data_IF_028206755613
#
_entry.id   IF_028206755613
#
_cell.length_a   1.000
_cell.length_b   1.000
_cell.length_c   1.000
_cell.angle_alpha   90.00
_cell.angle_beta   90.00
_cell.angle_gamma   90.00
#
_symmetry.space_group_name_H-M   'P 1'
#
loop_
_entity.id
_entity.type
_entity.pdbx_description
1 polymer ?
#
# COMPACT_ATOMS: atom_id res chain seq x y z
N UNK A 1 83.93 40.18 7.19
CA UNK A 1 83.85 38.28 7.42
C UNK A 1 82.08 38.24 8.26
N UNK A 2 81.17 38.36 7.42
CA UNK A 2 79.99 38.63 7.59
C UNK A 2 79.11 37.32 7.47
N UNK A 3 78.74 36.56 9.02
CA UNK A 3 77.36 35.31 8.57
C UNK A 3 76.50 35.63 8.43
N UNK A 4 75.87 35.44 6.73
CA UNK A 4 74.38 35.53 6.69
C UNK A 4 73.20 34.42 7.57
N UNK A 5 72.18 34.32 8.61
CA UNK A 5 72.17 33.31 8.92
C UNK A 5 70.83 33.35 7.26
N UNK A 6 70.19 32.28 7.11
CA UNK A 6 69.51 32.00 6.50
C UNK A 6 67.61 31.57 7.47
N UNK A 7 67.30 32.24 7.56
CA UNK A 7 66.02 31.91 8.27
C UNK A 7 64.93 30.88 7.45
N UNK A 8 65.03 29.78 7.56
CA UNK A 8 64.10 28.54 6.96
C UNK A 8 62.36 29.40 7.31
N UNK A 9 61.41 29.73 6.82
CA UNK A 9 60.22 29.83 7.14
C UNK A 9 59.48 28.45 7.42
N UNK A 10 58.77 27.73 7.83
CA UNK A 10 57.98 26.55 7.46
C UNK A 10 56.67 27.14 7.34
N UNK A 11 56.26 26.68 6.30
CA UNK A 11 55.57 26.56 5.78
C UNK A 11 54.50 25.23 6.06
N UNK A 12 53.75 25.60 7.19
CA UNK A 12 52.53 24.22 7.86
C UNK A 12 51.36 24.31 6.89
N UNK A 13 51.33 22.93 6.03
CA UNK A 13 50.17 22.51 5.15
C UNK A 13 48.90 22.20 6.62
N UNK A 14 48.30 22.99 6.69
CA UNK A 14 47.31 22.79 7.45
C UNK A 14 46.23 21.74 6.16
N UNK A 15 46.13 20.57 6.48
CA UNK A 15 45.28 19.51 6.16
C UNK A 15 44.18 19.38 6.45
N UNK A 16 43.47 20.10 6.41
CA UNK A 16 41.42 19.87 6.15
C UNK A 16 41.85 18.09 6.37
N UNK A 17 41.74 17.55 6.68
CA UNK A 17 40.99 15.91 6.61
C UNK A 17 39.44 16.51 6.67
N UNK A 18 38.80 16.19 5.31
CA UNK A 18 37.51 16.12 5.16
C UNK A 18 37.11 15.20 5.47
N UNK A 19 36.56 14.67 6.82
CA UNK A 19 36.07 13.47 7.03
C UNK A 19 34.94 13.01 6.14
N UNK A 20 34.96 12.48 5.78
CA UNK A 20 33.83 11.48 4.64
C UNK A 20 33.11 10.54 5.67
N UNK A 21 32.20 11.47 6.16
CA UNK A 21 31.12 10.94 6.73
C UNK A 21 30.42 10.15 5.91
N UNK A 22 30.62 8.72 6.08
CA UNK A 22 30.30 7.22 5.60
C UNK A 22 28.75 7.89 5.74
N UNK A 23 28.02 8.09 4.38
CA UNK A 23 26.37 8.40 4.82
C UNK A 23 26.53 7.10 5.10
N UNK A 24 25.18 7.22 6.13
CA UNK A 24 24.69 5.86 6.76
C UNK A 24 23.55 5.29 5.93
N UNK A 25 23.78 3.83 5.40
CA UNK A 25 22.83 3.36 4.59
C UNK A 25 21.65 3.20 5.19
N UNK A 26 20.12 3.70 4.55
CA UNK A 26 18.88 3.97 5.30
C UNK A 26 18.63 2.38 5.16
N UNK A 27 18.19 1.65 5.30
CA UNK A 27 17.28 0.33 5.26
C UNK A 27 15.84 0.66 4.98
N UNK A 28 15.26 0.44 3.67
CA UNK A 28 13.97 0.50 3.21
C UNK A 28 13.36 -0.95 3.34
N UNK A 29 12.32 -1.13 3.75
CA UNK A 29 11.72 -2.39 3.60
C UNK A 29 10.52 -2.04 2.94
N UNK A 30 10.03 -2.88 1.33
CA UNK A 30 8.93 -3.16 0.72
C UNK A 30 8.51 -4.83 0.36
N UNK A 31 7.29 -4.46 -0.10
CA UNK A 31 6.61 -6.11 -0.47
C UNK A 31 7.46 -6.44 -2.06
N UNK A 32 8.35 -7.43 -1.86
CA UNK A 32 9.18 -7.96 -2.73
C UNK A 32 8.75 -8.38 -3.59
N UNK A 33 9.23 -9.13 -4.76
CA UNK A 33 9.30 -8.88 -6.53
C UNK A 33 9.07 -7.44 -7.29
N UNK A 34 8.31 -7.46 -8.11
CA UNK A 34 8.04 -6.34 -8.92
C UNK A 34 7.90 -4.68 -7.87
N UNK A 35 7.28 -4.64 -6.95
CA UNK A 35 6.99 -3.51 -6.26
C UNK A 35 8.33 -3.15 -5.63
N UNK A 36 8.99 -3.66 -5.06
CA UNK A 36 10.56 -3.73 -4.26
C UNK A 36 11.53 -2.99 -5.39
N UNK A 37 11.31 -4.19 -6.20
CA UNK A 37 12.50 -3.96 -7.72
C UNK A 37 12.55 -2.48 -8.23
N UNK A 38 10.92 -2.15 -8.49
CA UNK A 38 10.74 -1.05 -9.26
C UNK A 38 11.06 0.13 -8.47
N UNK A 39 11.03 0.26 -7.26
CA UNK A 39 11.14 1.20 -5.78
C UNK A 39 12.92 1.35 -6.15
N UNK A 40 13.92 0.27 -6.10
CA UNK A 40 14.79 -0.08 -6.03
C UNK A 40 15.55 0.92 -7.33
N UNK A 41 15.08 0.44 -7.91
CA UNK A 41 15.56 0.83 -9.80
C UNK A 41 15.37 2.48 -9.66
N UNK A 42 14.02 2.82 -9.88
CA UNK A 42 13.63 4.02 -10.68
C UNK A 42 13.23 4.97 -8.75
N UNK A 43 12.71 4.90 -8.05
CA UNK A 43 12.50 6.03 -7.21
C UNK A 43 13.65 6.03 -6.12
N UNK A 44 14.35 5.22 -5.74
CA UNK A 44 15.49 5.33 -4.62
C UNK A 44 16.23 6.35 -5.10
N UNK A 45 16.89 6.40 -6.23
CA UNK A 45 18.36 6.63 -7.27
C UNK A 45 17.85 8.47 -6.72
N UNK A 46 16.40 8.48 -7.19
CA UNK A 46 16.20 10.65 -6.69
C UNK A 46 16.29 10.69 -5.29
N UNK A 47 15.83 9.77 -4.91
CA UNK A 47 16.20 10.18 -3.54
C UNK A 47 17.75 10.38 -2.71
N UNK A 48 18.50 9.47 -3.26
CA UNK A 48 20.18 9.20 -2.83
C UNK A 48 20.56 10.81 -3.95
N UNK A 49 20.40 11.05 -4.97
CA UNK A 49 20.81 12.10 -5.49
C UNK A 49 20.41 13.55 -4.47
N UNK A 50 19.23 13.30 -4.05
CA UNK A 50 18.81 14.92 -3.42
C UNK A 50 19.38 14.85 -2.06
N UNK A 51 19.68 13.88 -1.60
CA UNK A 51 20.02 13.91 -0.22
C UNK A 51 21.15 13.73 0.17
N UNK A 52 22.22 12.65 -0.65
CA UNK A 52 23.34 11.92 -0.64
C UNK A 52 23.16 10.54 0.53
N UNK A 53 21.98 10.62 0.59
CA UNK A 53 21.45 9.12 1.80
C UNK A 53 21.72 8.04 0.79
N UNK A 54 22.34 7.21 1.15
CA UNK A 54 22.15 5.29 0.49
C UNK A 54 20.95 5.12 0.84
N UNK A 55 20.42 4.23 -0.03
CA UNK A 55 18.96 3.74 0.10
C UNK A 55 19.34 1.93 0.00
N UNK A 56 19.62 0.87 0.82
CA UNK A 56 19.54 0.14 1.29
C UNK A 56 18.02 -0.98 0.79
N UNK A 57 17.09 -1.50 -0.39
CA UNK A 57 16.67 -2.01 -0.38
C UNK A 57 15.95 -3.71 0.45
N UNK A 58 14.98 -3.91 0.71
CA UNK A 58 14.81 -5.18 1.79
C UNK A 58 13.59 -5.60 1.12
N UNK A 59 13.17 -6.91 0.21
CA UNK A 59 12.74 -7.49 0.16
C UNK A 59 11.80 -8.22 1.62
N UNK A 60 10.33 -7.48 1.94
CA UNK A 60 9.99 -7.82 3.53
C UNK A 60 8.79 -8.43 2.82
N UNK A 61 8.57 -9.98 3.75
CA UNK A 61 8.12 -10.91 3.92
C UNK A 61 5.81 -10.10 3.87
N UNK A 62 5.10 -10.77 3.67
CA UNK A 62 3.76 -10.37 3.73
C UNK A 62 3.69 -9.85 5.39
N UNK A 63 2.73 -8.78 5.47
CA UNK A 63 2.60 -7.85 6.73
C UNK A 63 2.76 -8.89 8.04
N UNK A 64 2.42 -9.85 8.10
CA UNK A 64 1.57 -10.50 9.50
C UNK A 64 2.91 -10.69 9.78
N UNK A 65 3.91 -11.42 9.44
CA UNK A 65 5.19 -12.31 9.31
C UNK A 65 6.13 -10.85 9.93
N UNK A 66 6.12 -10.07 8.78
CA UNK A 66 6.83 -8.92 8.94
C UNK A 66 6.53 -8.39 10.39
N UNK A 67 5.44 -7.96 10.37
CA UNK A 67 5.54 -7.16 12.11
C UNK A 67 5.56 -7.99 13.08
N UNK A 68 5.78 -9.64 12.63
CA UNK A 68 6.62 -10.10 13.73
C UNK A 68 7.77 -10.13 14.16
N UNK A 69 8.39 -10.29 12.81
CA UNK A 69 9.99 -9.38 12.49
C UNK A 69 10.05 -8.91 13.78
N UNK A 70 9.51 -7.79 12.98
CA UNK A 70 9.75 -6.26 13.46
C UNK A 70 9.62 -6.56 15.33
N UNK A 71 8.48 -6.93 16.18
CA UNK A 71 8.28 -7.18 17.05
C UNK A 71 9.00 -7.51 17.60
N UNK A 72 10.09 -8.86 17.50
CA UNK A 72 10.96 -9.92 17.73
C UNK A 72 12.42 -8.51 17.69
N UNK A 73 12.73 -8.31 17.27
CA UNK A 73 13.79 -7.60 16.85
C UNK A 73 13.50 -6.43 17.92
N UNK A 74 12.67 -5.76 18.23
CA UNK A 74 12.35 -4.50 18.77
C UNK A 74 12.60 -5.28 20.16
N UNK A 75 12.58 -6.35 20.85
CA UNK A 75 12.51 -7.01 22.36
C UNK A 75 13.70 -7.50 22.42
N UNK A 76 14.91 -7.15 21.34
CA UNK A 76 16.27 -7.35 21.35
C UNK A 76 17.27 -5.87 21.28
N UNK A 77 16.39 -5.09 21.40
CA UNK A 77 16.64 -3.23 20.82
C UNK A 77 17.27 -3.38 19.97
N UNK A 78 16.54 -3.77 18.85
CA UNK A 78 16.95 -3.60 17.30
C UNK A 78 16.08 -3.19 16.39
N UNK A 79 16.10 -2.68 15.31
CA UNK A 79 15.36 -2.62 13.95
C UNK A 79 15.75 -3.54 12.87
N UNK A 80 14.90 -4.23 12.54
CA UNK A 80 15.20 -5.16 10.67
C UNK A 80 15.46 -4.18 9.70
N UNK A 81 14.91 -3.37 9.97
CA UNK A 81 14.83 -1.78 8.77
C UNK A 81 14.40 -1.10 9.33
N UNK A 82 14.48 0.33 9.00
CA UNK A 82 14.59 1.57 9.17
C UNK A 82 13.06 2.33 8.71
N UNK A 83 12.80 1.71 7.74
CA UNK A 83 11.52 2.30 6.94
C UNK A 83 10.74 1.09 6.51
N UNK A 84 9.85 0.96 6.86
CA UNK A 84 8.68 -0.33 6.19
C UNK A 84 7.63 0.17 5.86
N UNK A 85 7.37 -0.39 4.57
CA UNK A 85 6.10 -0.28 3.71
C UNK A 85 4.76 -1.31 4.28
N UNK A 86 3.77 -0.67 4.92
CA UNK A 86 3.00 -1.51 5.64
C UNK A 86 1.76 -0.93 5.33
N UNK A 87 0.25 -1.97 5.69
CA UNK A 87 -0.80 -1.66 5.68
C UNK A 87 -1.52 -0.37 6.75
N UNK A 88 -2.38 0.13 6.88
CA UNK A 88 -2.76 0.77 7.94
C UNK A 88 -3.45 -0.19 8.98
N UNK A 89 -3.68 -1.52 8.80
CA UNK A 89 -3.67 -2.42 9.81
C UNK A 89 -2.47 -3.04 10.39
N UNK A 90 -1.35 -3.27 10.03
CA UNK A 90 0.08 -2.84 10.80
C UNK A 90 0.49 -1.86 11.32
N UNK A 91 -0.25 -0.72 10.82
CA UNK A 91 0.13 0.36 11.72
C UNK A 91 -0.56 0.44 12.88
N UNK A 92 -1.91 -0.03 12.67
CA UNK A 92 -2.63 -0.07 14.31
C UNK A 92 -2.41 -1.13 15.40
N UNK A 93 -1.96 -1.71 14.85
CA UNK A 93 -1.40 -3.26 15.57
C UNK A 93 -0.24 -2.61 16.00
N UNK A 94 0.68 -2.28 15.42
CA UNK A 94 2.05 -1.94 15.78
C UNK A 94 1.89 -0.90 16.80
N UNK A 95 1.07 0.55 16.69
CA UNK A 95 0.97 1.12 17.76
C UNK A 95 0.66 0.87 18.82
N UNK A 96 -0.84 0.01 19.05
CA UNK A 96 -0.91 -0.68 20.61
C UNK A 96 0.18 -1.79 20.63
N UNK A 97 1.42 -2.23 20.29
CA UNK A 97 2.76 -2.73 20.78
C UNK A 97 3.18 -1.64 21.21
N UNK A 98 3.85 -0.27 20.89
CA UNK A 98 4.79 0.27 20.75
C UNK A 98 5.57 0.15 20.08
N UNK A 99 5.85 -0.26 18.74
CA UNK A 99 6.47 -0.66 17.64
C UNK A 99 7.16 0.00 16.45
N UNK A 100 6.38 1.57 16.56
CA UNK A 100 6.72 2.59 15.56
C UNK A 100 6.86 3.54 16.19
N UNK A 101 7.62 4.38 15.63
CA UNK A 101 8.25 5.74 16.38
C UNK A 101 6.93 7.13 15.98
N UNK A 102 7.08 7.76 16.74
CA UNK A 102 6.39 9.26 16.75
C UNK A 102 7.21 9.76 16.06
N UNK A 103 6.75 10.05 14.70
CA UNK A 103 7.91 11.16 13.80
C UNK A 103 6.84 12.40 13.90
N UNK A 104 7.90 13.78 13.41
CA UNK A 104 7.38 15.11 13.82
C UNK A 104 6.96 15.54 12.03
N UNK A 105 5.56 15.64 11.87
CA UNK A 105 4.74 16.49 11.45
C UNK A 105 5.89 17.15 10.51
N UNK A 106 6.47 18.17 11.51
CA UNK A 106 7.05 19.68 11.24
C UNK A 106 8.19 19.36 10.85
N UNK A 107 8.85 18.03 10.65
CA UNK A 107 10.07 17.64 9.89
C UNK A 107 9.94 17.12 8.60
N UNK A 108 8.28 16.99 8.10
CA UNK A 108 8.14 16.54 6.66
C UNK A 108 6.82 17.07 6.54
N UNK A 109 7.43 18.78 5.70
CA UNK A 109 6.43 19.58 5.17
C UNK A 109 5.31 18.89 4.21
N UNK A 110 5.59 18.35 3.30
CA UNK A 110 5.65 17.43 2.23
C UNK A 110 3.85 16.76 2.64
N UNK A 111 4.01 16.19 3.89
CA UNK A 111 3.10 15.32 4.13
C UNK A 111 1.77 16.21 4.14
N UNK A 112 1.78 17.46 4.42
CA UNK A 112 0.29 18.33 4.30
C UNK A 112 -0.21 18.45 2.58
N UNK A 113 0.34 18.15 1.43
CA UNK A 113 0.48 18.23 0.50
C UNK A 113 -0.21 16.74 0.19
N UNK A 114 -0.59 15.75 0.76
CA UNK A 114 -1.03 14.50 0.90
C UNK A 114 -2.44 14.60 0.73
N UNK A 115 -3.53 13.69 0.38
CA UNK A 115 -4.50 13.45 0.20
C UNK A 115 -5.33 13.40 1.98
N UNK A 116 -6.71 13.84 1.89
CA UNK A 116 -7.45 13.77 3.67
C UNK A 116 -7.03 12.30 4.24
N UNK A 117 -6.61 12.27 5.26
CA UNK A 117 -6.84 11.10 6.35
C UNK A 117 -5.31 9.99 5.72
N UNK A 118 -4.68 10.67 4.92
CA UNK A 118 -3.16 9.98 4.87
C UNK A 118 -2.27 9.82 5.55
N UNK A 119 -2.73 9.83 7.24
CA UNK A 119 -1.35 9.70 7.83
C UNK A 119 -1.88 8.61 9.25
N UNK A 120 -1.49 8.64 9.69
CA UNK A 120 -2.08 7.43 10.86
C UNK A 120 -0.93 8.28 12.27
N UNK A 121 -1.97 8.23 13.24
CA UNK A 121 -1.87 9.39 14.59
C UNK A 121 -1.68 8.49 15.41
N UNK A 122 0.10 8.81 15.99
CA UNK A 122 0.84 8.06 17.12
C UNK A 122 0.33 9.03 18.71
N UNK A 123 1.23 8.69 19.69
CA UNK A 123 0.93 9.27 20.72
C UNK A 123 1.19 10.94 20.87
N UNK A 124 2.32 11.09 19.99
CA UNK A 124 2.93 12.85 20.09
C UNK A 124 2.77 12.89 18.65
N UNK A 125 3.18 12.37 17.61
CA UNK A 125 3.08 12.75 16.09
C UNK A 125 2.77 11.70 15.19
N UNK A 126 2.89 11.10 13.89
CA UNK A 126 2.52 10.78 12.86
C UNK A 126 3.52 9.09 13.05
N UNK A 127 2.94 8.08 13.19
CA UNK A 127 3.58 6.77 12.85
C UNK A 127 3.20 5.57 12.11
N UNK A 128 2.20 5.98 10.92
CA UNK A 128 2.04 6.36 9.67
C UNK A 128 1.80 6.90 8.46
N UNK A 129 2.55 7.25 7.46
CA UNK A 129 2.63 8.46 6.58
C UNK A 129 2.90 7.70 5.15
N UNK A 130 1.20 8.18 4.37
CA UNK A 130 0.42 7.82 3.08
C UNK A 130 1.96 7.58 2.43
N UNK A 131 1.94 6.57 1.96
CA UNK A 131 2.90 5.80 0.44
C UNK A 131 2.08 5.83 -0.49
N UNK A 132 1.29 5.05 -0.66
CA UNK A 132 0.79 4.46 -2.20
C UNK A 132 -0.50 4.29 -1.99
N UNK A 133 -1.41 4.13 -2.51
CA UNK A 133 -2.93 3.50 -2.99
C UNK A 133 -2.65 2.44 -3.71
N UNK A 134 -3.83 1.86 -3.59
CA UNK A 134 -4.17 1.08 -4.76
C UNK A 134 -5.85 0.26 -4.43
N UNK A 135 -6.62 0.08 -5.85
CA UNK A 135 -7.60 0.22 -5.73
C UNK A 135 -7.93 -1.91 -5.89
N UNK A 136 -9.17 -2.32 -5.13
CA UNK A 136 -9.77 -3.09 -5.34
C UNK A 136 -11.04 -3.18 -6.59
N UNK A 137 -10.73 -3.43 -7.41
CA UNK A 137 -12.36 -3.05 -8.55
C UNK A 137 -12.62 -4.52 -9.04
N UNK A 138 -14.05 -4.29 -10.19
CA UNK A 138 -14.51 -5.38 -11.02
C UNK A 138 -13.26 -6.23 -11.82
N UNK A 139 -12.73 -6.92 -12.06
CA UNK A 139 -12.30 -7.72 -12.95
C UNK A 139 -12.63 -8.67 -13.69
N UNK A 140 -12.78 -8.43 -15.05
CA UNK A 140 -13.88 -9.26 -16.10
C UNK A 140 -12.87 -9.61 -17.12
N UNK A 141 -12.54 -10.99 -17.52
CA UNK A 141 -12.41 -11.69 -19.00
C UNK A 141 -13.29 -11.00 -20.15
N UNK A 142 -12.69 -10.53 -20.77
CA UNK A 142 -13.35 -9.66 -21.99
C UNK A 142 -14.12 -10.51 -23.19
N UNK A 143 -13.17 -11.74 -22.97
CA UNK A 143 -13.73 -12.74 -24.27
C UNK A 143 -14.89 -13.42 -23.81
N UNK A 144 -15.02 -13.62 -22.82
CA UNK A 144 -16.15 -14.18 -22.07
C UNK A 144 -17.25 -13.64 -21.76
N UNK A 145 -17.06 -12.04 -21.03
CA UNK A 145 -18.10 -11.23 -20.92
C UNK A 145 -17.87 -9.79 -21.42
N UNK A 146 -18.18 -9.79 -22.50
CA UNK A 146 -17.53 -8.52 -23.45
C UNK A 146 -17.99 -7.10 -23.05
N UNK A 147 -19.93 -7.57 -22.50
CA UNK A 147 -20.33 -6.10 -21.45
C UNK A 147 -20.03 -6.27 -20.45
N UNK A 148 -18.88 -5.33 -19.55
CA UNK A 148 -18.12 -5.22 -18.28
C UNK A 148 -19.20 -4.80 -17.36
N UNK A 149 -19.20 -4.80 -16.31
CA UNK A 149 -20.11 -5.05 -15.16
C UNK A 149 -19.27 -3.33 -15.00
N UNK A 150 -20.51 -2.84 -14.67
CA UNK A 150 -20.32 -0.94 -13.89
C UNK A 150 -21.02 -0.89 -12.47
N UNK A 151 -21.19 -1.89 -11.98
CA UNK A 151 -21.64 -1.82 -10.67
C UNK A 151 -21.53 -3.18 -9.79
N UNK A 152 -20.85 -2.94 -8.59
CA UNK A 152 -20.64 -4.47 -7.70
C UNK A 152 -22.39 -4.94 -7.39
N UNK A 153 -23.60 -4.53 -7.79
CA UNK A 153 -24.99 -5.03 -7.40
C UNK A 153 -24.34 -6.32 -8.28
N UNK A 154 -24.06 -6.02 -9.73
CA UNK A 154 -23.64 -7.35 -10.82
C UNK A 154 -23.10 -8.74 -10.74
N UNK A 155 -22.65 -8.51 -9.19
CA UNK A 155 -21.88 -9.99 -8.99
C UNK A 155 -23.31 -10.64 -8.25
N UNK A 156 -24.14 -10.31 -8.04
CA UNK A 156 -25.34 -10.78 -7.24
C UNK A 156 -26.18 -11.21 -8.47
N UNK A 157 -26.51 -10.26 -9.53
CA UNK A 157 -27.90 -10.04 -10.17
C UNK A 157 -27.59 -10.81 -11.83
N UNK A 158 -26.28 -10.19 -12.30
CA UNK A 158 -26.28 -11.12 -13.54
C UNK A 158 -25.86 -12.59 -13.65
N UNK A 159 -26.08 -13.00 -14.62
CA UNK A 159 -25.73 -14.76 -14.74
C UNK A 159 -24.83 -14.56 -15.10
N UNK A 160 -23.72 -15.24 -14.14
CA UNK A 160 -21.94 -15.41 -14.78
C UNK A 160 -21.42 -17.18 -15.19
N UNK A 161 -22.81 -17.80 -15.43
CA UNK A 161 -22.35 -19.26 -15.20
C UNK A 161 -21.59 -20.21 -14.73
N UNK A 162 -21.88 -19.83 -13.19
CA UNK A 162 -21.22 -20.25 -12.26
C UNK A 162 -19.83 -19.79 -12.27
N UNK A 163 -19.16 -18.99 -12.87
CA UNK A 163 -17.45 -18.23 -13.44
C UNK A 163 -17.24 -16.88 -12.66
N UNK A 164 -17.77 -16.99 -11.01
CA UNK A 164 -16.65 -16.22 -10.44
C UNK A 164 -15.48 -16.51 -9.65
N UNK A 165 -14.67 -15.43 -9.86
CA UNK A 165 -13.81 -15.47 -8.48
C UNK A 165 -13.61 -14.46 -7.16
N UNK A 166 -13.66 -14.95 -6.07
CA UNK A 166 -14.14 -13.97 -5.27
C UNK A 166 -12.88 -14.22 -4.36
N UNK A 167 -12.34 -13.16 -3.44
CA UNK A 167 -11.48 -13.06 -2.89
C UNK A 167 -11.91 -13.62 -1.04
N UNK A 168 -11.63 -14.71 -0.75
CA UNK A 168 -11.75 -15.36 0.59
C UNK A 168 -11.70 -14.64 1.58
N UNK A 169 -10.59 -13.50 1.77
CA UNK A 169 -9.88 -12.77 3.17
C UNK A 169 -10.99 -11.90 3.24
N UNK A 170 -11.57 -11.78 4.42
CA UNK A 170 -12.53 -10.79 4.76
C UNK A 170 -12.31 -9.30 4.54
N UNK A 171 -11.06 -9.35 4.78
CA UNK A 171 -10.27 -7.83 4.75
C UNK A 171 -10.11 -6.95 3.23
N UNK A 172 -10.40 -7.97 2.20
CA UNK A 172 -10.32 -7.85 1.07
C UNK A 172 -10.95 -6.82 0.64
N UNK A 173 -11.85 -6.16 1.06
CA UNK A 173 -12.95 -5.02 0.85
C UNK A 173 -14.52 -5.59 0.25
N UNK A 174 -14.58 -7.13 0.84
CA UNK A 174 -15.71 -7.61 0.30
C UNK A 174 -16.96 -7.44 1.23
N UNK A 175 -16.53 -7.21 2.60
CA UNK A 175 -17.24 -6.91 3.56
C UNK A 175 -17.91 -5.26 3.45
N UNK A 176 -17.23 -4.02 2.92
CA UNK A 176 -17.09 -3.11 2.77
C UNK A 176 -18.39 -2.74 1.19
N UNK A 177 -17.92 -3.64 0.62
CA UNK A 177 -18.24 -3.12 -0.83
C UNK A 177 -19.97 -4.09 -0.45
N UNK A 178 -20.27 -4.99 0.39
CA UNK A 178 -21.20 -5.61 0.43
C UNK A 178 -22.30 -4.60 0.95
N UNK A 179 -21.26 -4.22 2.39
CA UNK A 179 -22.71 -2.67 3.12
C UNK A 179 -23.12 -1.71 2.63
N UNK A 180 -21.70 -1.20 1.33
CA UNK A 180 -22.10 -0.43 0.92
C UNK A 180 -23.24 -0.15 -0.14
N UNK A 181 -23.54 -1.59 -1.17
CA UNK A 181 -24.29 -1.96 -2.09
C UNK A 181 -25.61 -1.85 -1.67
N UNK A 182 -25.63 -2.73 -0.96
CA UNK A 182 -26.72 -3.46 -0.16
C UNK A 182 -27.50 -2.68 1.49
N UNK A 183 -26.73 -2.02 1.79
CA UNK A 183 -26.78 -1.62 3.25
C UNK A 183 -26.76 -0.36 3.26
N UNK A 184 -26.55 0.40 4.68
CA UNK A 184 -26.30 1.28 5.32
C UNK A 184 -24.59 2.07 5.19
N UNK A 185 -24.13 0.72 4.29
CA UNK A 185 -22.51 1.77 4.41
C UNK A 185 -21.71 0.86 5.91
N UNK A 186 -20.87 1.63 6.54
CA UNK A 186 -20.00 1.29 7.66
C UNK A 186 -21.20 1.34 8.57
N UNK A 187 -22.45 1.88 8.71
CA UNK A 187 -23.03 1.98 10.13
C UNK A 187 -23.56 0.47 10.32
N UNK A 188 -23.93 -0.24 9.18
CA UNK A 188 -24.14 -1.53 9.09
C UNK A 188 -23.02 -2.69 9.77
N UNK A 189 -21.56 -2.13 9.57
CA UNK A 189 -20.79 -2.88 10.47
C UNK A 189 -20.26 -2.44 12.29
N UNK A 190 -21.09 -2.03 12.41
CA UNK A 190 -20.71 -1.66 13.88
C UNK A 190 -21.47 -2.52 14.69
N UNK A 191 -21.99 -3.31 14.56
CA UNK A 191 -22.23 -4.42 15.16
C UNK A 191 -22.48 -5.82 14.95
N UNK A 192 -22.02 -6.90 15.64
CA UNK A 192 -22.64 -8.46 14.89
C UNK A 192 -23.29 -8.73 13.90
N UNK A 193 -24.88 -8.17 14.75
CA UNK A 193 -25.79 -8.43 13.88
C UNK A 193 -25.99 -7.93 12.51
N UNK A 194 -25.31 -6.95 12.39
CA UNK A 194 -25.39 -6.19 11.15
C UNK A 194 -23.81 -6.73 10.53
N UNK A 195 -23.51 -7.22 10.87
CA UNK A 195 -21.87 -7.59 10.17
C UNK A 195 -22.37 -9.12 9.52
N UNK A 196 -23.42 -9.83 10.49
CA UNK A 196 -23.84 -11.56 10.42
C UNK A 196 -24.72 -11.33 8.59
N UNK A 197 -25.78 -10.12 8.32
CA UNK A 197 -26.60 -9.84 7.65
C UNK A 197 -25.54 -9.55 6.08
N UNK A 198 -24.41 -8.82 6.35
CA UNK A 198 -23.41 -8.72 5.48
C UNK A 198 -22.60 -10.03 4.95
N UNK A 199 -22.47 -10.93 5.48
CA UNK A 199 -21.69 -12.09 5.93
C UNK A 199 -22.57 -13.35 4.98
N UNK A 200 -24.13 -13.32 5.37
CA UNK A 200 -25.39 -14.03 5.02
C UNK A 200 -25.39 -13.25 3.08
N UNK A 201 -25.38 -12.11 3.09
CA UNK A 201 -25.27 -11.21 1.97
C UNK A 201 -24.31 -11.71 0.67
N UNK A 202 -23.25 -11.92 1.12
CA UNK A 202 -21.98 -12.89 0.41
C UNK A 202 -22.29 -14.02 0.17
N UNK A 203 -22.86 -14.71 1.10
CA UNK A 203 -23.33 -16.43 1.06
C UNK A 203 -24.02 -16.28 -0.19
N UNK A 204 -25.08 -15.61 -0.32
CA UNK A 204 -25.69 -15.83 -1.60
C UNK A 204 -25.14 -15.85 -3.10
N UNK A 205 -23.46 -15.25 -3.15
CA UNK A 205 -22.69 -15.65 -4.08
C UNK A 205 -22.26 -17.32 -4.18
N UNK A 206 -22.12 -17.96 -3.31
CA UNK A 206 -21.71 -19.39 -2.93
C UNK A 206 -22.07 -20.23 -4.74
N UNK A 207 -23.40 -19.72 -5.12
CA UNK A 207 -24.14 -20.52 -6.31
C UNK A 207 -23.35 -20.09 -7.57
N UNK A 208 -22.59 -18.99 -7.47
CA UNK A 208 -21.82 -18.34 -8.83
C UNK A 208 -20.49 -18.37 -8.66
N UNK A 209 -19.89 -18.89 -7.44
CA UNK A 209 -18.47 -18.46 -7.39
C UNK A 209 -17.88 -19.92 -7.82
N UNK A 210 -16.97 -19.67 -8.46
CA UNK A 210 -16.40 -21.60 -8.61
C UNK A 210 -14.83 -21.62 -8.06
N UNK A 211 -14.32 -20.27 -7.77
CA UNK A 211 -13.09 -20.18 -6.74
C UNK A 211 -13.96 -19.16 -5.75
N UNK A 212 -13.23 -19.39 -4.20
CA UNK A 212 -12.64 -18.33 -3.43
C UNK A 212 -11.15 -18.56 -3.11
N UNK A 213 -10.79 -17.41 -3.92
CA UNK A 213 -9.43 -17.63 -3.99
C UNK A 213 -8.60 -17.17 -2.28
N UNK A 214 -7.75 -17.62 -2.31
CA UNK A 214 -6.59 -16.73 -1.35
C UNK A 214 -5.20 -16.55 -2.05
N UNK A 215 -4.71 -17.17 -3.25
CA UNK A 215 -3.48 -16.94 -3.99
C UNK A 215 -4.01 -16.00 -5.01
N UNK A 216 -3.40 -14.86 -4.93
CA UNK A 216 -4.00 -13.87 -5.76
C UNK A 216 -2.90 -14.54 -7.43
N UNK A 217 -2.47 -15.23 -7.61
CA UNK A 217 -1.55 -15.59 -9.01
C UNK A 217 -2.75 -16.63 -9.08
N UNK A 218 -3.57 -17.32 -8.66
CA UNK A 218 -5.11 -18.24 -9.04
C UNK A 218 -6.00 -17.52 -9.50
N UNK A 219 -6.19 -16.35 -8.57
CA UNK A 219 -7.00 -15.69 -9.61
C UNK A 219 -6.57 -15.02 -11.00
N UNK A 220 -5.60 -14.14 -10.78
CA UNK A 220 -4.78 -13.98 -12.12
C UNK A 220 -4.77 -15.27 -13.31
N UNK A 221 -4.20 -16.07 -13.15
CA UNK A 221 -4.09 -16.95 -14.02
C UNK A 221 -5.63 -17.42 -14.70
N UNK A 222 -6.44 -17.57 -13.98
CA UNK A 222 -7.67 -18.16 -14.18
C UNK A 222 -8.84 -16.87 -15.12
N UNK A 223 -8.29 -15.43 -14.29
CA UNK A 223 -9.20 -14.19 -15.56
C UNK A 223 -8.74 -14.71 -16.72
N UNK A 224 -6.98 -14.21 -16.95
CA UNK A 224 -6.77 -14.36 -17.88
C UNK A 224 -7.24 -15.07 -18.92
N UNK A 225 -6.96 -16.69 -18.61
CA UNK A 225 -7.43 -18.11 -19.30
C UNK A 225 -8.88 -17.67 -20.01
N UNK A 226 -9.63 -17.36 -18.87
CA UNK A 226 -11.18 -17.35 -19.22
C UNK A 226 -11.75 -18.32 -18.29
N UNK A 227 -11.14 -19.21 -17.33
CA UNK A 227 -11.67 -20.17 -16.56
C UNK A 227 -12.79 -19.50 -15.56
N UNK A 228 -12.35 -18.53 -15.01
CA UNK A 228 -13.09 -17.27 -14.58
C UNK A 228 -13.85 -15.75 -15.61
N UNK A 229 -15.85 -15.71 -15.32
CA UNK A 229 -15.64 -14.34 -15.88
C UNK A 229 -15.35 -13.49 -15.40
N UNK A 230 -15.95 -13.39 -13.93
CA UNK A 230 -14.96 -12.44 -13.36
C UNK A 230 -15.05 -12.53 -11.85
N UNK A 231 -14.64 -11.24 -11.52
CA UNK A 231 -14.17 -11.23 -9.69
C UNK A 231 -13.87 -9.83 -9.00
N UNK A 232 -13.82 -9.41 -7.94
CA UNK A 232 -12.47 -8.74 -7.27
C UNK A 232 -11.24 -9.05 -7.20
N UNK A 233 -10.33 -8.02 -7.58
CA UNK A 233 -8.75 -7.68 -7.46
C UNK A 233 -8.44 -6.49 -7.48
N UNK A 234 -7.61 -6.21 -7.46
CA UNK A 234 -6.16 -5.07 -7.09
C UNK A 234 -6.32 -4.78 -8.81
N UNK A 235 -6.73 -3.23 -9.00
CA UNK A 235 -6.49 -2.55 -10.17
C UNK A 235 -5.15 -2.80 -10.43
N UNK A 236 -4.48 -2.09 -10.35
CA UNK A 236 -3.16 -2.33 -10.56
C UNK A 236 -2.48 -3.34 -11.43
N UNK A 237 -2.27 -4.42 -10.53
CA UNK A 237 -2.34 -5.64 -10.74
C UNK A 237 -3.16 -6.41 -12.24
N UNK A 238 -4.29 -5.90 -12.28
CA UNK A 238 -5.07 -6.26 -13.71
C UNK A 238 -4.47 -4.83 -14.86
N UNK A 239 -4.09 -4.06 -14.34
CA UNK A 239 -3.78 -3.16 -16.16
C UNK A 239 -2.43 -3.89 -16.35
N UNK A 240 -1.61 -4.59 -15.35
CA UNK A 240 -0.47 -5.04 -15.48
C UNK A 240 -1.10 -6.23 -17.21
N UNK A 241 -1.65 -7.28 -17.03
CA UNK A 241 -2.68 -8.00 -17.88
C UNK A 241 -2.90 -7.22 -19.11
N UNK A 242 -3.79 -5.92 -18.74
CA UNK A 242 -4.44 -5.34 -19.73
C UNK A 242 -2.99 -4.48 -20.65
N UNK A 243 -1.82 -4.32 -20.21
CA UNK A 243 -0.80 -3.36 -20.49
C UNK A 243 -0.05 -4.69 -21.80
N UNK A 244 -0.13 -5.97 -21.05
CA UNK A 244 0.31 -7.13 -21.54
C UNK A 244 -0.58 -7.87 -22.66
N UNK A 245 -1.67 -7.04 -23.17
CA UNK A 245 -2.69 -7.03 -24.14
C UNK A 245 -4.02 -8.54 -23.90
N UNK A 246 -3.34 -8.99 -22.58
CA UNK A 246 -4.61 -10.09 -22.04
C UNK A 246 -6.17 -9.43 -22.13
N UNK A 247 -7.20 -10.68 -22.71
CA UNK A 247 -8.63 -9.91 -22.37
C UNK A 247 -9.13 -9.60 -21.29
N UNK A 248 -8.49 -8.59 -20.69
CA UNK A 248 -8.93 -8.47 -19.20
C UNK A 248 -9.54 -6.96 -19.11
N UNK A 249 -10.83 -6.33 -18.85
CA UNK A 249 -11.07 -5.03 -18.17
C UNK A 249 -10.89 -5.21 -17.06
N UNK A 250 -10.41 -3.87 -16.61
CA UNK A 250 -10.64 -3.43 -14.68
C UNK A 250 -11.71 -2.40 -14.90
N UNK A 251 -12.77 -2.44 -13.94
CA UNK A 251 -14.39 -1.70 -14.03
C UNK A 251 -13.93 -1.02 -12.46
N UNK A 252 -13.86 0.45 -12.37
CA UNK A 252 -14.02 1.19 -10.96
C UNK A 252 -15.83 1.02 -11.06
N UNK A 253 -16.79 0.21 -10.59
CA UNK A 253 -18.03 0.59 -10.21
C UNK A 253 -18.27 1.88 -9.57
N UNK A 254 -19.33 2.11 -10.27
CA UNK A 254 -20.30 3.46 -9.79
C UNK A 254 -20.62 3.50 -8.45
N UNK A 255 -20.56 2.67 -7.65
CA UNK A 255 -20.59 2.43 -6.38
C UNK A 255 -19.12 2.78 -4.84
N UNK A 256 -17.73 3.01 -6.29
CA UNK A 256 -16.79 3.20 -6.09
C UNK A 256 -15.75 2.03 -5.55
N UNK A 257 -14.31 2.04 -6.45
CA UNK A 257 -13.63 0.78 -6.04
C UNK A 257 -13.05 1.06 -4.62
N UNK A 258 -12.82 -0.59 -3.60
CA UNK A 258 -12.03 -0.16 -2.93
C UNK A 258 -11.00 0.52 -2.48
N UNK A 259 -10.56 1.60 -1.83
CA UNK A 259 -9.12 2.26 -1.89
C UNK A 259 -8.88 1.43 -0.65
N UNK A 260 -6.92 0.93 -1.30
CA UNK A 260 -6.18 0.32 0.00
C UNK A 260 -5.05 1.10 0.02
N UNK A 261 -4.82 1.49 1.42
CA UNK A 261 -3.50 2.36 1.31
C UNK A 261 -1.78 1.80 1.75
N UNK A 262 -0.97 1.89 1.68
CA UNK A 262 0.18 1.54 2.49
C UNK A 262 0.70 2.69 2.94
N UNK A 263 1.59 2.78 4.00
CA UNK A 263 1.89 3.84 4.93
C UNK A 263 3.60 3.26 5.12
N UNK A 264 4.57 4.67 5.02
CA UNK A 264 5.77 4.59 5.40
C UNK A 264 5.17 4.53 6.67
N UNK A 265 6.21 3.21 7.48
CA UNK A 265 6.50 3.72 8.86
C UNK A 265 8.21 2.87 9.51
N UNK A 266 8.45 4.40 10.54
CA UNK A 266 9.48 3.56 11.10
C UNK A 266 9.53 2.78 12.51
N UNK A 267 10.28 1.93 12.64
CA UNK A 267 10.39 0.63 13.77
C UNK A 267 10.97 2.15 14.73
N UNK A 268 10.33 2.01 15.89
CA UNK A 268 10.88 2.55 17.24
C UNK A 268 12.28 2.63 17.16
N UNK A 269 12.67 1.40 17.43
CA UNK A 269 14.35 1.17 17.74
C UNK A 269 14.98 0.93 16.09
N UNK A 270 14.55 2.13 15.40
CA UNK A 270 15.67 2.55 14.32
C UNK A 270 16.70 4.02 14.98
N UNK A 271 17.83 3.47 14.35
CA UNK A 271 18.71 4.79 15.36
C UNK A 271 18.94 5.77 13.78
N UNK A 272 18.27 5.38 12.77
CA UNK A 272 18.04 6.29 11.40
C UNK A 272 16.62 7.50 11.18
N UNK A 273 16.23 7.91 12.48
CA UNK A 273 15.03 8.54 12.80
C UNK A 273 14.74 9.65 11.86
N UNK A 274 15.78 10.70 11.36
CA UNK A 274 16.00 11.81 10.61
C UNK A 274 16.44 11.63 9.34
N UNK A 275 16.54 10.41 8.59
CA UNK A 275 16.87 10.38 7.27
C UNK A 275 15.66 9.48 7.33
N UNK A 276 14.83 8.81 7.91
CA UNK A 276 13.84 7.99 7.87
C UNK A 276 13.14 9.30 7.30
N UNK A 277 12.52 10.46 8.20
CA UNK A 277 11.47 11.22 7.93
C UNK A 277 12.11 12.14 6.52
N UNK A 278 13.34 12.38 6.28
CA UNK A 278 13.16 12.91 4.96
C UNK A 278 13.12 11.62 3.50
N UNK A 279 13.41 10.76 4.00
CA UNK A 279 12.76 9.79 3.37
C UNK A 279 11.40 9.84 3.01
N UNK A 280 10.33 10.01 4.50
CA UNK A 280 8.92 9.71 3.82
C UNK A 280 8.75 11.12 3.51
N UNK A 281 9.43 12.00 3.73
CA UNK A 281 9.08 13.55 2.96
C UNK A 281 9.52 13.84 1.80
N UNK A 282 10.39 13.07 1.33
CA UNK A 282 10.71 12.96 -0.73
C UNK A 282 9.72 12.37 -0.98
N UNK A 283 9.33 10.92 -0.59
CA UNK A 283 8.01 10.10 -0.61
C UNK A 283 6.93 10.54 -1.03
N UNK A 284 6.22 11.83 -0.06
CA UNK A 284 5.05 12.43 -0.75
C UNK A 284 5.68 13.99 -1.49
N UNK A 285 6.69 13.94 -2.02
CA UNK A 285 6.11 14.56 -3.26
C UNK A 285 5.30 14.86 -4.10
N UNK A 286 4.82 15.75 -4.98
CA UNK A 286 4.18 15.37 -5.86
C UNK A 286 4.43 14.59 -7.39
N UNK A 287 5.90 14.82 -7.68
CA UNK A 287 6.54 14.44 -8.57
C UNK A 287 7.38 13.04 -8.30
N UNK A 288 7.16 12.39 -6.86
CA UNK A 288 7.55 11.22 -6.78
C UNK A 288 6.42 10.17 -6.77
N UNK A 289 5.21 10.91 -6.00
CA UNK A 289 4.15 10.04 -6.17
C UNK A 289 3.27 9.67 -7.73
N UNK A 290 3.77 10.79 -8.52
CA UNK A 290 3.81 10.77 -10.09
C UNK A 290 4.36 9.78 -10.88
N UNK A 291 5.60 9.46 -10.24
CA UNK A 291 6.64 9.13 -11.08
C UNK A 291 6.53 7.31 -10.16
N UNK A 292 6.00 7.31 -9.47
CA UNK A 292 5.39 5.98 -8.41
C UNK A 292 4.12 5.86 -9.18
N UNK A 293 3.20 6.20 -9.65
CA UNK A 293 2.24 5.82 -10.36
C UNK A 293 2.27 5.78 -11.47
N UNK A 294 2.94 6.31 -12.36
CA UNK A 294 3.64 5.60 -13.85
C UNK A 294 4.30 4.23 -13.69
N UNK A 295 5.21 3.97 -13.04
CA UNK A 295 6.03 3.25 -13.12
C UNK A 295 5.50 2.19 -12.46
N UNK A 296 4.33 1.54 -11.38
CA UNK A 296 3.63 0.97 -10.72
C UNK A 296 2.67 0.31 -10.93
N UNK A 297 2.11 1.29 -11.38
CA UNK A 297 0.24 1.18 -11.88
C UNK A 297 -0.46 1.81 -10.19
N UNK A 298 0.37 2.66 -9.50
CA UNK A 298 -0.75 2.51 -7.97
C UNK A 298 -1.27 4.14 -7.98
N UNK A 299 -2.34 4.25 -7.32
CA UNK A 299 -2.99 5.41 -6.86
C UNK A 299 -1.89 6.11 -6.39
N UNK A 300 -1.50 7.40 -6.97
CA UNK A 300 -1.04 8.34 -6.00
C UNK A 300 -1.76 9.43 -4.79
N UNK A 301 -1.64 8.97 -4.07
CA UNK A 301 -1.63 10.01 -2.82
C UNK A 301 -1.84 11.69 -2.27
N UNK A 302 -1.74 12.24 -3.32
CA UNK A 302 -1.66 13.39 -4.10
C UNK A 302 -2.51 13.86 -4.60
N UNK A 303 -3.32 15.30 -4.70
CA UNK A 303 -4.38 15.70 -5.37
C UNK A 303 -3.80 15.59 -6.78
N UNK A 304 -4.39 15.15 -7.77
CA UNK A 304 -4.76 15.00 -9.00
C UNK A 304 -4.00 16.27 -9.34
N UNK A 305 -4.58 17.43 -9.22
CA UNK A 305 -4.08 18.61 -9.82
C UNK A 305 -2.75 19.23 -9.34
N UNK A 306 -1.73 18.60 -8.11
CA UNK A 306 -0.46 18.74 -8.21
C UNK A 306 0.14 17.82 -8.94
N UNK A 307 0.29 16.87 -9.95
CA UNK A 307 0.60 16.47 -10.95
C UNK A 307 0.37 16.54 -12.20
N UNK A 308 1.13 15.88 -12.90
CA UNK A 308 1.30 16.32 -14.49
C UNK A 308 0.38 14.77 -15.45
N UNK A 309 0.07 14.11 -14.46
CA UNK A 309 -0.82 12.84 -15.38
C UNK A 309 -1.66 13.55 -16.39
N UNK A 310 -1.97 12.94 -17.62
CA UNK A 310 -2.83 12.98 -18.32
C UNK A 310 -4.41 12.34 -18.21
N UNK A 311 -4.96 12.38 -18.70
CA UNK A 311 -6.85 11.88 -18.29
C UNK A 311 -6.24 10.19 -18.42
N UNK A 312 -5.73 9.84 -19.59
CA UNK A 312 -5.32 8.58 -20.07
C UNK A 312 -4.76 7.38 -18.63
N UNK A 313 -3.70 8.25 -18.39
CA UNK A 313 -3.08 8.03 -17.30
C UNK A 313 -3.17 7.78 -16.02
N UNK A 314 -4.20 8.55 -15.85
CA UNK A 314 -4.93 8.91 -14.33
C UNK A 314 -6.29 7.66 -14.20
N UNK A 315 -6.99 7.26 -15.13
CA UNK A 315 -7.67 6.83 -15.49
C UNK A 315 -7.10 5.21 -15.14
N UNK A 316 -5.65 4.92 -15.71
CA UNK A 316 -4.99 3.94 -15.57
C UNK A 316 -5.30 3.21 -14.52
N UNK A 317 -4.47 4.29 -13.06
CA UNK A 317 -4.12 4.26 -11.62
C UNK A 317 -5.47 4.89 -10.65
N UNK A 318 -6.27 5.25 -11.26
CA UNK A 318 -6.98 5.92 -10.27
C UNK A 318 -8.67 6.02 -10.88
N UNK A 319 -9.81 6.71 -10.19
CA UNK A 319 -11.13 6.73 -10.87
C UNK A 319 -11.23 8.47 -9.94
N UNK A 320 -12.00 9.48 -10.40
CA UNK A 320 -13.01 10.06 -10.40
C UNK A 320 -14.04 9.65 -9.30
N UNK A 321 -14.95 8.79 -8.94
CA UNK A 321 -15.52 7.72 -8.41
C UNK A 321 -15.25 7.87 -7.13
N UNK A 322 -16.14 8.49 -5.92
CA UNK A 322 -15.79 8.32 -4.94
C UNK A 322 -15.00 7.08 -4.08
N UNK A 323 -13.97 6.55 -3.45
CA UNK A 323 -13.80 5.12 -3.32
C UNK A 323 -14.58 4.53 -1.61
N UNK A 324 -14.89 3.47 -1.61
CA UNK A 324 -15.25 2.63 -0.47
C UNK A 324 -14.07 2.46 -0.17
N UNK A 325 -14.12 3.00 1.79
CA UNK A 325 -13.43 2.99 1.99
C UNK A 325 -13.13 2.09 3.40
N UNK A 326 -11.82 1.51 3.40
CA UNK A 326 -11.95 -0.21 4.73
C UNK A 326 -12.11 0.89 6.01
N UNK A 327 -12.74 -0.57 6.56
CA UNK A 327 -13.26 0.01 7.80
C UNK A 327 -12.75 -0.58 9.29
N UNK A 328 -11.31 -0.36 9.07
CA UNK A 328 -10.07 -1.34 9.77
C UNK A 328 -10.43 -1.45 11.30
N UNK A 329 -10.83 -0.59 11.62
CA UNK A 329 -10.84 -0.20 13.35
C UNK A 329 -12.54 -1.35 13.76
N UNK A 330 -13.26 -1.26 12.98
CA UNK A 330 -14.39 -1.58 13.13
C UNK A 330 -14.07 -3.35 13.01
N UNK A 331 -13.52 -3.49 11.90
CA UNK A 331 -12.78 -5.09 11.59
C UNK A 331 -12.03 -5.37 12.76
N UNK A 332 -10.86 -4.80 13.17
CA UNK A 332 -10.21 -5.21 14.59
C UNK A 332 -11.26 -5.19 15.50
N UNK A 333 -11.81 -4.51 15.41
CA UNK A 333 -12.98 -4.64 16.90
C UNK A 333 -13.80 -5.90 16.67
N UNK A 334 -14.14 -6.49 15.75
CA UNK A 334 -14.61 -7.81 15.54
C UNK A 334 -14.54 -8.68 15.07
N UNK A 335 -12.93 -9.13 14.63
CA UNK A 335 -12.42 -9.52 13.96
C UNK A 335 -12.67 -11.07 14.70
N UNK A 336 -12.90 -11.95 15.66
CA UNK A 336 -13.03 -12.74 16.05
C UNK A 336 -14.33 -13.78 14.91
N UNK A 337 -15.11 -12.81 15.55
CA UNK A 337 -16.83 -12.95 14.86
C UNK A 337 -16.58 -13.16 13.63
N UNK A 338 -16.43 -12.26 12.37
CA UNK A 338 -16.00 -12.26 11.19
C UNK A 338 -15.61 -13.21 10.64
N UNK A 339 -14.13 -13.50 11.33
CA UNK A 339 -13.45 -14.86 10.69
C UNK A 339 -13.82 -15.80 10.96
N UNK A 340 -15.02 -16.23 11.59
CA UNK A 340 -15.65 -17.37 12.37
C UNK A 340 -16.48 -17.12 11.58
N UNK A 341 -17.43 -16.31 11.89
CA UNK A 341 -18.52 -16.17 10.56
C UNK A 341 -18.49 -16.12 9.24
N UNK A 342 -17.18 -15.64 8.59
CA UNK A 342 -16.98 -15.65 7.17
C UNK A 342 -16.77 -17.19 6.28
N UNK A 343 -15.84 -17.74 7.56
CA UNK A 343 -15.08 -19.07 7.29
C UNK A 343 -16.49 -19.80 7.04
N UNK A 344 -17.60 -20.11 8.36
CA UNK A 344 -18.66 -20.69 8.17
C UNK A 344 -19.62 -20.76 6.80
N UNK A 345 -19.26 -19.38 6.64
CA UNK A 345 -20.13 -18.86 5.23
C UNK A 345 -19.74 -19.43 4.15
N UNK A 346 -18.19 -19.79 4.17
CA UNK A 346 -17.42 -20.34 2.77
C UNK A 346 -17.81 -21.81 2.76
N UNK A 347 -17.48 -22.30 3.97
CA UNK A 347 -17.45 -24.16 4.34
C UNK A 347 -18.97 -24.93 3.79
N UNK A 348 -19.74 -24.03 4.52
CA UNK A 348 -20.72 -24.24 4.32
C UNK A 348 -21.49 -24.70 2.03
#
# INVERSE_FOLDING_TARGET
MKKMLKTMGLVGVLSVAASAAYADTLRVSAWGGFFEETLAAEIYPGFTEATGIKVESIAQPEDSTWMTQIANAARANKAPTDVALVTDSVVIRGNNMGLWADLEPTSMPNLSGLLPNKTIAGEKGVTGAGALGFFVTLVTNTNNEPNTPTSWEELWTRDWNNKLAMNVVPQSGILEITAKTFFDGPETMKTEEGLQKIIDKIGELKGKTTLWYRDEGQFQQGIEDGTYNAGMYYHDVAMLSVWDGKPIATTFPKEGGVAVDAFWSVPAKSDMKDEAQQFINYMAQPEVQEKMALAMGIFPLVPRSSMNLSDEDFAAVGSEIDPILPQTALFLKHQEFIEEAFANMVAE
#
